data_IF_492253147559
#
_entry.id   IF_492253147559
#
_cell.length_a   1.000
_cell.length_b   1.000
_cell.length_c   1.000
_cell.angle_alpha   90.00
_cell.angle_beta   90.00
_cell.angle_gamma   90.00
#
_symmetry.space_group_name_H-M   'P 1'
#
loop_
_entity.id
_entity.type
_entity.pdbx_description
1 polymer ?
#
# COMPACT_ATOMS: atom_id res chain seq x y z
N UNK A 1 -20.42 14.58 21.10
CA UNK A 1 -19.35 14.00 21.09
C UNK A 1 -18.99 13.68 19.57
N UNK A 2 -19.88 13.62 18.80
CA UNK A 2 -19.82 13.28 16.97
C UNK A 2 -19.27 14.75 16.02
N UNK A 3 -17.92 15.19 16.94
CA UNK A 3 -17.16 15.81 16.04
C UNK A 3 -15.93 15.62 16.72
N UNK A 4 -14.97 14.63 16.62
CA UNK A 4 -13.64 14.44 16.11
C UNK A 4 -13.66 14.73 14.67
N UNK A 5 -14.55 15.67 13.76
CA UNK A 5 -13.46 17.12 13.65
C UNK A 5 -12.27 17.07 12.79
N UNK A 6 -12.87 17.04 11.55
CA UNK A 6 -12.72 17.89 9.86
C UNK A 6 -11.37 17.28 9.36
N UNK A 7 -11.61 16.19 8.44
CA UNK A 7 -11.04 15.44 8.02
C UNK A 7 -10.77 14.48 7.82
N UNK A 8 -11.14 13.24 6.77
CA UNK A 8 -10.95 12.06 6.71
C UNK A 8 -9.78 11.47 6.31
N UNK A 9 -8.64 10.48 6.91
CA UNK A 9 -7.27 10.45 7.31
C UNK A 9 -6.72 10.94 6.32
N UNK A 10 -5.61 12.26 6.63
CA UNK A 10 -4.80 12.56 5.63
C UNK A 10 -3.98 11.52 4.85
N UNK A 11 -3.16 10.22 5.43
CA UNK A 11 -3.28 9.75 4.99
C UNK A 11 -3.53 8.82 3.28
N UNK A 12 -4.51 8.35 3.87
CA UNK A 12 -5.87 7.89 2.94
C UNK A 12 -6.22 9.06 1.74
N UNK A 13 -6.38 10.31 2.19
CA UNK A 13 -6.39 11.28 1.11
C UNK A 13 -5.50 11.19 0.34
N UNK A 14 -3.66 11.49 0.73
CA UNK A 14 -3.01 11.15 -0.29
C UNK A 14 -2.64 10.10 -0.80
N UNK A 15 -2.69 8.85 -0.23
CA UNK A 15 -2.61 8.06 -0.69
C UNK A 15 -3.33 7.40 -2.36
N UNK A 16 -4.60 7.83 -2.44
CA UNK A 16 -5.91 7.92 -2.96
C UNK A 16 -5.41 8.58 -4.37
N UNK A 17 -5.02 9.96 -3.67
CA UNK A 17 -4.36 10.72 -4.92
C UNK A 17 -3.10 10.32 -5.82
N UNK A 18 -2.01 9.43 -4.95
CA UNK A 18 -0.55 9.03 -5.25
C UNK A 18 -0.64 7.96 -6.01
N UNK A 19 -1.78 7.03 -5.89
CA UNK A 19 -2.33 5.95 -6.48
C UNK A 19 -3.15 6.04 -7.58
N UNK A 20 -4.16 6.76 -7.52
CA UNK A 20 -4.88 8.14 -9.19
C UNK A 20 -3.56 8.25 -9.79
N UNK A 21 -2.25 9.15 -9.57
CA UNK A 21 -1.52 9.38 -10.33
C UNK A 21 -0.44 8.26 -10.60
N UNK A 22 -0.58 7.00 -10.18
CA UNK A 22 0.31 6.18 -10.66
C UNK A 22 -0.16 5.82 -11.61
N UNK A 23 -1.95 4.76 -11.14
CA UNK A 23 -2.81 4.49 -12.96
C UNK A 23 -2.63 5.30 -13.68
N UNK A 24 -2.34 6.82 -13.87
CA UNK A 24 -1.88 7.13 -15.46
C UNK A 24 -0.54 7.37 -15.64
N UNK A 25 0.36 7.12 -14.68
CA UNK A 25 1.71 7.54 -15.28
C UNK A 25 2.92 5.75 -15.21
N UNK A 26 1.65 5.21 -14.73
CA UNK A 26 3.34 3.94 -14.72
C UNK A 26 4.19 3.85 -13.95
N UNK A 27 4.97 5.20 -13.24
CA UNK A 27 6.34 5.52 -13.11
C UNK A 27 6.38 4.71 -11.26
N UNK A 28 6.61 3.50 -11.03
CA UNK A 28 6.76 2.57 -10.13
C UNK A 28 7.65 3.68 -8.76
N UNK A 29 9.07 3.81 -9.54
CA UNK A 29 9.91 4.53 -8.86
C UNK A 29 9.84 5.65 -7.90
N UNK A 30 9.41 6.72 -8.94
CA UNK A 30 8.64 7.54 -8.23
C UNK A 30 7.49 7.49 -7.80
N UNK A 31 6.65 6.82 -7.98
CA UNK A 31 5.51 6.75 -7.07
C UNK A 31 6.37 5.89 -5.26
N UNK A 32 7.04 4.67 -5.67
CA UNK A 32 7.67 4.49 -4.46
C UNK A 32 7.85 5.37 -3.12
N UNK A 33 8.96 6.43 -4.26
CA UNK A 33 9.70 7.53 -3.28
C UNK A 33 8.33 8.76 -2.69
N UNK A 34 7.17 8.50 -3.13
CA UNK A 34 6.22 9.41 -2.61
C UNK A 34 5.67 8.66 -1.54
N UNK A 35 5.54 7.56 -1.56
CA UNK A 35 4.79 6.53 -1.02
C UNK A 35 5.77 6.63 0.56
N UNK A 36 7.06 6.17 0.20
CA UNK A 36 7.38 6.54 1.48
C UNK A 36 7.44 7.71 2.60
N UNK A 37 7.24 8.88 2.23
CA UNK A 37 7.01 10.13 2.55
C UNK A 37 5.72 10.05 3.25
N UNK A 38 4.70 9.21 2.63
CA UNK A 38 3.60 9.32 3.30
C UNK A 38 3.37 8.02 5.04
N UNK A 39 4.36 7.86 5.16
CA UNK A 39 4.61 6.72 6.46
C UNK A 39 4.45 7.22 7.45
N UNK A 40 4.75 8.55 7.86
CA UNK A 40 4.50 9.31 8.99
C UNK A 40 3.25 9.52 9.26
N UNK A 41 2.18 9.96 8.54
CA UNK A 41 1.04 10.42 8.52
C UNK A 41 0.01 9.02 8.87
N UNK A 42 0.58 7.39 9.04
CA UNK A 42 -0.55 6.08 8.95
C UNK A 42 -0.73 6.81 10.84
N UNK A 43 -1.49 6.43 11.37
CA UNK A 43 -2.61 6.20 12.65
C UNK A 43 -3.00 5.29 12.80
N UNK A 44 -3.38 3.75 11.88
CA UNK A 44 -4.28 3.13 12.41
C UNK A 44 -3.36 1.86 11.86
N UNK A 45 -3.74 0.78 12.45
CA UNK A 45 -3.58 -0.89 11.72
C UNK A 45 -3.75 -1.00 10.02
N UNK A 46 -5.30 -0.40 9.94
CA UNK A 46 -5.60 -0.35 8.59
C UNK A 46 -4.79 0.35 7.67
N UNK A 47 -4.59 1.44 8.30
CA UNK A 47 -3.51 2.33 7.52
C UNK A 47 -2.35 1.72 6.59
N UNK A 48 -1.90 0.87 8.02
CA UNK A 48 -0.74 0.90 7.69
C UNK A 48 -0.27 -0.81 6.88
N UNK A 49 -1.67 -1.81 7.18
CA UNK A 49 -1.40 -2.61 6.30
C UNK A 49 -1.97 -2.21 4.58
N UNK A 50 -2.98 -1.00 4.45
CA UNK A 50 -2.51 -0.32 3.20
C UNK A 50 -1.60 -0.06 2.84
N UNK A 51 -0.46 0.46 3.67
CA UNK A 51 0.77 1.14 2.72
C UNK A 51 1.39 -0.13 2.74
N UNK A 52 1.80 -1.11 3.60
CA UNK A 52 2.95 -1.98 2.92
C UNK A 52 1.83 -2.83 1.77
N UNK A 53 1.12 -3.22 1.50
CA UNK A 53 0.20 -3.48 0.63
C UNK A 53 0.45 -3.12 -0.63
N UNK A 54 0.50 -1.76 -0.79
CA UNK A 54 0.65 -0.89 -1.99
C UNK A 54 2.63 -1.06 -2.38
N UNK A 55 2.90 -0.88 -1.10
CA UNK A 55 4.51 -1.06 -1.29
C UNK A 55 5.14 -1.84 -2.08
N UNK A 56 4.40 -3.65 -1.44
CA UNK A 56 4.81 -4.34 -2.03
C UNK A 56 4.39 -4.53 -3.50
N UNK A 57 2.81 -3.56 -3.83
CA UNK A 57 3.20 -4.31 -5.33
C UNK A 57 3.75 -3.18 -6.26
N UNK A 58 4.13 -1.86 -5.78
CA UNK A 58 5.60 -1.32 -6.18
C UNK A 58 6.55 -2.10 -6.30
N UNK A 59 6.97 -2.55 -5.32
CA UNK A 59 8.39 -3.46 -5.42
C UNK A 59 8.42 -4.91 -6.52
N UNK A 60 6.90 -4.77 -6.79
CA UNK A 60 6.61 -5.84 -8.03
C UNK A 60 6.91 -4.89 -9.13
N UNK A 61 6.27 -3.77 -9.39
CA UNK A 61 6.22 -2.91 -10.07
C UNK A 61 7.76 -3.13 -10.99
N UNK A 62 8.92 -2.86 -9.60
CA UNK A 62 10.22 -2.59 -10.05
C UNK A 62 10.73 -3.48 -10.53
N UNK A 63 10.62 -4.97 -10.21
CA UNK A 63 10.74 -6.01 -9.83
C UNK A 63 11.56 -6.52 -9.09
N UNK A 64 12.06 -5.71 -8.01
CA UNK A 64 12.40 -6.32 -6.72
C UNK A 64 11.40 -7.27 -5.80
N UNK A 65 11.05 -8.67 -6.41
CA UNK A 65 10.64 -9.25 -5.47
C UNK A 65 10.83 -10.42 -4.81
N UNK A 66 12.09 -10.61 -4.06
CA UNK A 66 11.93 -10.70 -2.62
C UNK A 66 11.97 -10.23 -1.88
N UNK A 67 12.04 -8.83 -1.91
CA UNK A 67 11.66 -7.22 -1.20
C UNK A 67 9.96 -7.17 -1.26
N UNK A 68 9.40 -7.50 -2.36
CA UNK A 68 8.00 -6.98 -2.28
C UNK A 68 7.11 -8.86 -1.83
N UNK A 69 7.82 -9.76 -1.64
CA UNK A 69 7.97 -10.91 -0.73
C UNK A 69 7.67 -10.79 0.47
N UNK A 70 8.69 -10.61 1.03
CA UNK A 70 9.09 -10.03 2.25
C UNK A 70 8.11 -9.14 2.87
N UNK A 71 7.68 -7.82 2.41
CA UNK A 71 7.27 -7.11 3.14
C UNK A 71 5.58 -7.75 2.46
N UNK A 72 5.16 -8.42 2.07
CA UNK A 72 3.08 -8.74 1.67
C UNK A 72 3.00 -10.01 2.59
N UNK A 73 4.20 -11.16 3.22
CA UNK A 73 4.37 -12.10 4.22
C UNK A 73 3.94 -11.14 5.57
N UNK A 74 4.59 -10.13 5.65
CA UNK A 74 3.98 -9.37 7.20
C UNK A 74 2.73 -8.46 7.23
N UNK A 75 2.38 -8.75 6.15
CA UNK A 75 1.06 -8.04 6.70
C UNK A 75 0.14 -8.94 7.07
N UNK A 76 -0.85 -7.97 8.42
CA UNK A 76 -1.36 -8.66 9.30
C UNK A 76 -2.97 -9.07 8.41
N UNK A 77 -3.25 -10.34 9.09
CA UNK A 77 -4.88 -10.14 8.73
C UNK A 77 -5.42 -9.46 9.21
N UNK A 78 -6.71 -8.72 8.21
CA UNK A 78 -7.84 -7.52 8.94
C UNK A 78 -8.91 -7.51 8.89
N UNK A 79 -9.61 -8.00 7.57
CA UNK A 79 -10.75 -8.60 7.70
C UNK A 79 -10.77 -9.44 6.48
N UNK A 80 -12.12 -10.14 5.92
CA UNK A 80 -11.73 -10.69 4.63
C UNK A 80 -11.90 -10.24 3.47
N UNK A 81 -12.34 -8.89 3.13
CA UNK A 81 -11.95 -8.49 2.10
C UNK A 81 -10.64 -7.41 1.38
N UNK A 82 -10.15 -7.43 2.69
CA UNK A 82 -8.81 -6.85 2.99
C UNK A 82 -7.47 -8.02 2.28
N UNK A 83 -8.07 -9.15 3.04
CA UNK A 83 -7.09 -10.10 2.83
C UNK A 83 -7.13 -10.94 1.42
N UNK A 84 -8.15 -10.95 0.86
CA UNK A 84 -8.62 -11.41 -0.33
C UNK A 84 -7.13 -10.47 -1.40
N UNK A 85 -7.41 -9.01 -0.91
CA UNK A 85 -6.92 -8.11 -2.10
C UNK A 85 -5.08 -8.82 -1.86
N UNK A 86 -5.04 -9.00 -0.63
CA UNK A 86 -3.37 -9.09 -0.38
C UNK A 86 -3.32 -10.63 -0.96
N UNK A 87 -4.03 -11.04 -0.62
CA UNK A 87 -3.37 -12.90 -1.49
C UNK A 87 -3.46 -12.68 -2.89
N UNK A 88 -4.25 -12.01 -3.93
CA UNK A 88 -4.15 -11.75 -5.39
C UNK A 88 -2.70 -11.13 -5.37
N UNK A 89 -1.98 -9.65 -4.63
CA UNK A 89 -0.77 -9.36 -4.61
C UNK A 89 0.01 -10.46 -4.47
N UNK A 90 -0.10 -11.45 -3.11
CA UNK A 90 1.27 -12.58 -2.86
C UNK A 90 1.31 -13.25 -3.68
N UNK A 91 0.17 -13.84 -4.56
CA UNK A 91 0.23 -14.93 -5.17
C UNK A 91 0.96 -14.36 -6.75
N UNK A 92 1.01 -12.86 -7.22
CA UNK A 92 1.37 -12.62 -8.25
C UNK A 92 2.82 -12.32 -7.98
N UNK A 93 3.46 -11.97 -6.72
CA UNK A 93 4.96 -11.63 -6.61
C UNK A 93 5.55 -13.11 -6.52
N UNK A 94 4.70 -13.73 -6.03
CA UNK A 94 4.92 -15.63 -5.39
C UNK A 94 5.41 -16.29 -7.05
N UNK A 95 4.55 -15.90 -8.11
CA UNK A 95 4.90 -16.56 -9.44
C UNK A 95 5.60 -15.90 -10.01
N UNK A 96 6.30 -14.94 -9.76
CA UNK A 96 7.38 -14.11 -10.77
C UNK A 96 8.76 -14.22 -9.67
N UNK A 97 9.23 -15.17 -8.25
CA UNK A 97 10.13 -15.66 -7.91
C UNK A 97 10.82 -16.76 -8.68
#
# INVERSE_FOLDING_TARGET
MFRRLFGGSKFLKKMNTLMELYSCSHNAPSTYQQLLDLKPLIRTEGERALFELNRAALLYDMRQFREAADVVLEIRSLNPEFDAKCAVVKMKIMDAL
#
